data_IF_508030976908
#
_entry.id   IF_508030976908
#
_cell.length_a   1.000
_cell.length_b   1.000
_cell.length_c   1.000
_cell.angle_alpha   90.00
_cell.angle_beta   90.00
_cell.angle_gamma   90.00
#
_symmetry.space_group_name_H-M   'P 1'
#
loop_
_entity.id
_entity.type
_entity.pdbx_description
1 polymer ?
#
# COMPACT_ATOMS: atom_id res chain seq x y z
N UNK A 1 -0.11 -9.41 -25.54
CA UNK A 1 0.24 -8.78 -24.13
C UNK A 1 1.21 -8.38 -24.15
N UNK A 2 1.71 -7.21 -23.90
CA UNK A 2 3.13 -6.78 -23.54
C UNK A 2 3.25 -7.03 -22.15
N UNK A 3 4.35 -8.00 -22.54
CA UNK A 3 5.18 -8.32 -20.89
C UNK A 3 5.91 -6.71 -20.49
N UNK A 4 5.07 -6.06 -19.30
CA UNK A 4 5.83 -5.33 -18.44
C UNK A 4 6.58 -6.08 -17.67
N UNK A 5 8.04 -5.36 -17.71
CA UNK A 5 9.06 -5.86 -17.08
C UNK A 5 8.97 -4.99 -15.98
N UNK A 6 8.91 -5.34 -14.62
CA UNK A 6 8.99 -4.84 -13.53
C UNK A 6 10.43 -4.17 -13.56
N UNK A 7 10.62 -2.83 -13.58
CA UNK A 7 12.21 -2.04 -13.46
C UNK A 7 11.99 -1.75 -11.95
N UNK A 8 13.07 -2.92 -10.95
CA UNK A 8 13.18 -1.79 -9.47
C UNK A 8 14.28 -1.00 -9.77
N UNK A 9 14.28 0.23 -8.77
CA UNK A 9 15.24 1.28 -8.69
C UNK A 9 16.49 0.46 -7.49
N UNK A 10 17.66 1.25 -7.45
CA UNK A 10 18.60 0.85 -6.50
C UNK A 10 17.78 0.58 -4.77
N UNK A 11 17.08 1.52 -4.59
CA UNK A 11 16.18 1.53 -3.16
C UNK A 11 15.22 0.38 -2.97
N UNK A 12 14.77 -0.10 -4.23
CA UNK A 12 14.33 -1.32 -4.13
C UNK A 12 15.38 -2.54 -3.64
N UNK A 13 16.26 -2.74 -4.11
CA UNK A 13 17.00 -3.69 -3.35
C UNK A 13 17.87 -3.20 -2.38
N UNK A 14 18.28 -2.43 -1.96
CA UNK A 14 18.43 -1.69 -0.31
C UNK A 14 17.52 -2.37 0.79
N UNK A 15 16.18 -1.88 0.44
CA UNK A 15 15.05 -2.43 1.33
C UNK A 15 14.92 -4.12 1.49
N UNK A 16 14.65 -4.54 0.32
CA UNK A 16 15.20 -6.11 0.30
C UNK A 16 15.88 -6.69 1.32
N UNK A 17 17.72 -6.20 0.96
CA UNK A 17 18.27 -6.38 1.80
C UNK A 17 18.14 -6.55 3.21
N UNK A 18 17.82 -5.01 3.65
CA UNK A 18 17.50 -5.23 4.72
C UNK A 18 15.86 -5.53 5.44
N UNK A 19 14.98 -6.19 5.15
CA UNK A 19 13.58 -7.59 5.11
C UNK A 19 14.64 -8.52 5.66
N UNK A 20 15.38 -8.82 4.72
CA UNK A 20 16.11 -10.06 4.59
C UNK A 20 16.92 -10.40 6.25
N UNK A 21 17.94 -8.83 6.18
CA UNK A 21 18.49 -8.93 7.40
C UNK A 21 17.45 -8.64 8.77
N UNK A 22 16.51 -7.93 8.74
CA UNK A 22 15.80 -7.84 10.06
C UNK A 22 14.59 -9.94 9.83
N UNK A 23 14.40 -10.31 8.93
CA UNK A 23 13.64 -11.55 8.93
C UNK A 23 14.40 -12.82 9.93
N UNK A 24 16.08 -12.64 9.56
CA UNK A 24 17.25 -13.19 10.52
C UNK A 24 17.10 -13.22 12.15
N UNK A 25 16.47 -12.37 12.19
CA UNK A 25 16.44 -11.42 13.26
C UNK A 25 14.80 -11.93 14.40
N UNK A 26 13.63 -12.29 13.79
CA UNK A 26 12.57 -12.18 13.98
C UNK A 26 11.73 -13.92 13.85
N UNK A 27 10.81 -14.39 13.97
CA UNK A 27 10.40 -15.17 14.17
C UNK A 27 8.43 -15.36 13.41
N UNK A 28 7.99 -14.47 13.93
CA UNK A 28 6.81 -13.51 13.71
C UNK A 28 6.55 -12.16 13.89
N UNK A 29 5.53 -11.76 13.65
CA UNK A 29 5.00 -10.50 13.88
C UNK A 29 3.40 -10.51 13.86
N UNK A 30 3.03 -9.29 14.63
CA UNK A 30 1.64 -9.43 14.95
C UNK A 30 1.13 -8.82 13.45
N UNK A 31 1.51 -7.16 12.79
CA UNK A 31 0.78 -7.18 12.22
C UNK A 31 2.45 -6.67 10.99
N UNK A 32 2.14 -7.00 9.60
CA UNK A 32 2.88 -6.94 8.67
C UNK A 32 2.46 -5.53 7.74
N UNK A 33 2.65 -4.07 7.43
CA UNK A 33 2.22 -3.29 6.84
C UNK A 33 3.40 -3.47 5.45
N UNK A 34 2.64 -3.86 4.14
CA UNK A 34 3.09 -3.93 2.88
C UNK A 34 2.50 -3.07 1.55
N UNK A 35 3.26 -2.64 1.04
CA UNK A 35 3.07 -1.71 0.22
C UNK A 35 4.24 -0.59 -0.64
N UNK A 36 3.94 0.70 -0.85
CA UNK A 36 4.36 1.83 -1.80
C UNK A 36 5.65 2.51 -0.65
N UNK A 37 5.63 3.82 -0.92
CA UNK A 37 5.81 5.10 -0.68
C UNK A 37 5.33 5.60 0.79
N UNK A 38 3.74 5.64 0.58
CA UNK A 38 2.61 5.60 1.96
C UNK A 38 3.09 4.73 2.93
N UNK A 39 3.36 3.33 2.88
CA UNK A 39 3.39 2.74 3.84
C UNK A 39 4.80 2.54 4.33
N UNK A 40 5.98 2.79 3.58
CA UNK A 40 7.84 3.03 4.20
C UNK A 40 7.26 4.33 4.61
N UNK A 41 6.96 5.43 4.60
CA UNK A 41 7.18 6.67 5.30
C UNK A 41 5.99 6.40 6.61
N UNK A 42 5.05 5.84 6.51
CA UNK A 42 4.48 5.97 7.98
C UNK A 42 5.32 4.71 9.27
N UNK A 43 5.06 6.07 10.11
CA UNK A 43 5.84 5.30 11.64
C UNK A 43 4.74 4.47 12.43
N UNK A 44 5.11 3.05 12.71
CA UNK A 44 4.30 2.49 13.30
C UNK A 44 4.62 1.79 14.68
N UNK A 45 5.69 2.57 14.65
CA UNK A 45 6.31 1.96 16.24
C UNK A 45 5.45 2.48 16.82
N UNK A 46 5.24 1.12 17.87
CA UNK A 46 4.16 0.42 19.48
C UNK A 46 2.79 1.31 18.57
N UNK A 47 2.29 0.98 17.28
CA UNK A 47 1.43 0.54 16.93
C UNK A 47 0.39 0.00 17.62
N UNK A 48 -0.68 0.16 18.52
CA UNK A 48 -1.70 -0.78 18.99
C UNK A 48 -0.85 -1.42 20.26
N UNK A 49 0.28 -1.35 20.37
CA UNK A 49 1.39 -2.10 21.37
C UNK A 49 1.29 -3.31 20.91
N UNK A 50 1.00 -3.95 19.36
CA UNK A 50 1.25 -5.16 18.78
C UNK A 50 2.78 -5.19 18.47
N UNK A 51 3.13 -6.29 17.68
CA UNK A 51 4.88 -6.05 17.15
C UNK A 51 4.58 -6.17 15.58
N UNK A 52 5.25 -4.72 14.98
CA UNK A 52 4.85 -4.69 13.39
C UNK A 52 5.67 -4.58 12.60
N UNK A 53 5.73 -4.80 11.74
CA UNK A 53 6.47 -4.54 10.68
C UNK A 53 6.36 -3.59 9.76
N UNK A 54 7.15 -2.70 9.38
CA UNK A 54 6.83 -2.15 8.03
C UNK A 54 7.82 -2.70 6.64
N UNK A 55 7.32 -3.05 5.55
CA UNK A 55 7.38 -3.82 4.67
C UNK A 55 6.90 -2.85 3.01
N UNK A 56 6.88 -1.41 3.64
CA UNK A 56 7.10 -0.89 2.59
C UNK A 56 8.01 -0.30 1.79
N UNK A 57 7.64 -0.03 0.13
CA UNK A 57 9.15 0.23 -0.38
C UNK A 57 8.64 1.41 -1.78
N UNK A 58 9.19 2.47 -1.34
CA UNK A 58 9.23 3.90 -2.35
C UNK A 58 8.58 3.15 -4.19
N UNK A 59 7.83 3.94 -4.99
CA UNK A 59 7.63 4.31 -6.00
C UNK A 59 7.35 2.49 -6.49
N UNK A 60 7.30 1.35 -5.70
CA UNK A 60 6.79 0.18 -5.54
C UNK A 60 5.47 0.05 -6.12
N UNK A 61 5.11 -1.47 -6.76
CA UNK A 61 4.21 -1.97 -7.74
C UNK A 61 3.84 -2.79 -7.38
N UNK A 62 2.61 -3.17 -7.27
CA UNK A 62 1.87 -4.50 -7.20
C UNK A 62 2.53 -5.68 -7.83
N UNK A 63 3.07 -5.39 -8.58
CA UNK A 63 4.20 -6.70 -9.35
C UNK A 63 5.47 -6.74 -8.44
N UNK A 64 5.64 -5.38 -7.91
CA UNK A 64 7.07 -5.99 -7.17
C UNK A 64 6.80 -6.58 -5.74
N UNK A 65 5.62 -6.27 -5.18
CA UNK A 65 5.35 -6.84 -4.05
C UNK A 65 4.84 -8.60 -4.31
N UNK A 66 4.43 -8.86 -5.54
CA UNK A 66 4.16 -9.98 -5.61
C UNK A 66 5.23 -10.99 -5.59
N UNK A 67 6.30 -10.30 -6.76
CA UNK A 67 7.93 -10.96 -6.49
C UNK A 67 8.53 -11.50 -5.49
N UNK A 68 8.18 -10.58 -4.34
CA UNK A 68 8.87 -10.36 -3.31
C UNK A 68 8.01 -11.01 -2.01
N UNK A 69 7.11 -11.58 -1.84
CA UNK A 69 5.89 -11.51 -0.99
C UNK A 69 6.57 -12.74 0.03
N UNK A 70 7.08 -13.40 -0.71
CA UNK A 70 8.10 -14.77 0.19
C UNK A 70 8.81 -14.19 1.64
N UNK A 71 9.67 -13.34 0.86
CA UNK A 71 10.92 -12.78 1.30
C UNK A 71 10.37 -11.95 2.55
N UNK A 72 9.07 -11.04 2.09
CA UNK A 72 9.02 -9.56 2.23
C UNK A 72 7.84 -9.73 3.84
N UNK A 73 6.71 -10.51 3.36
CA UNK A 73 5.92 -10.75 4.56
C UNK A 73 5.73 -11.91 4.51
N UNK A 74 5.92 -13.08 3.55
CA UNK A 74 5.63 -14.67 4.44
C UNK A 74 6.52 -14.93 5.61
N UNK A 75 8.20 -14.69 5.53
CA UNK A 75 8.93 -15.06 6.25
C UNK A 75 8.81 -14.52 7.61
N UNK A 76 7.97 -13.71 7.61
CA UNK A 76 8.05 -12.79 8.96
C UNK A 76 6.71 -13.46 9.82
N UNK A 77 5.98 -14.20 9.12
CA UNK A 77 4.68 -15.08 10.02
C UNK A 77 3.88 -14.21 10.74
N UNK A 78 3.58 -13.18 9.79
CA UNK A 78 2.28 -12.18 10.54
C UNK A 78 1.03 -12.74 10.86
N UNK A 79 0.48 -12.36 11.84
CA UNK A 79 -0.98 -12.48 12.21
C UNK A 79 -1.85 -11.64 11.09
N UNK A 80 -1.49 -10.24 11.13
CA UNK A 80 -2.72 -9.47 10.23
C UNK A 80 -1.54 -8.81 9.20
N UNK A 81 -1.97 -8.46 7.98
CA UNK A 81 -1.68 -7.96 6.64
C UNK A 81 -1.95 -6.88 6.41
N UNK A 82 -1.84 -5.74 6.67
CA UNK A 82 -2.46 -4.39 5.99
C UNK A 82 -1.35 -4.38 4.40
N UNK A 83 -2.23 -4.49 3.06
CA UNK A 83 -2.09 -3.96 2.14
C UNK A 83 -2.57 -2.60 1.67
N UNK A 84 -1.58 -2.02 0.77
CA UNK A 84 -1.54 -0.77 -0.03
C UNK A 84 -0.88 -0.70 -0.98
N UNK A 85 -1.43 -0.62 -2.14
CA UNK A 85 -0.47 -0.90 -3.23
C UNK A 85 -1.68 -0.63 -4.47
N UNK A 86 -1.19 -0.09 -5.15
CA UNK A 86 -1.59 0.54 -7.17
C UNK A 86 -1.41 1.83 -7.48
N UNK A 87 -1.06 2.81 -6.44
CA UNK A 87 -0.71 3.95 -7.52
C UNK A 87 0.11 4.59 -8.38
N UNK A 88 1.24 3.71 -7.68
CA UNK A 88 2.57 3.66 -9.18
C UNK A 88 2.02 2.96 -10.18
N UNK A 89 1.97 1.96 -9.83
CA UNK A 89 0.79 0.84 -10.90
C UNK A 89 0.31 2.09 -12.17
N UNK A 90 -0.57 2.74 -11.51
CA UNK A 90 -1.33 3.91 -12.32
C UNK A 90 0.04 4.63 -13.14
N UNK A 91 0.32 5.31 -12.52
CA UNK A 91 1.62 6.42 -13.06
C UNK A 91 2.33 5.61 -14.16
N UNK A 92 2.81 4.38 -14.21
CA UNK A 92 3.59 3.74 -14.92
C UNK A 92 2.76 2.99 -16.11
N UNK A 93 1.48 3.22 -16.03
CA UNK A 93 0.57 2.49 -17.26
C UNK A 93 0.04 1.58 -17.12
N UNK A 94 0.32 0.44 -15.51
CA UNK A 94 -0.31 -0.57 -15.89
C UNK A 94 -1.86 -0.73 -16.13
N UNK A 95 -2.61 -1.56 -16.62
CA UNK A 95 -3.41 -1.94 -16.90
C UNK A 95 -4.31 -2.21 -15.68
N UNK A 96 -5.36 -1.97 -15.25
CA UNK A 96 -6.73 -2.00 -13.93
C UNK A 96 -6.58 -3.68 -14.35
N UNK A 97 -6.65 -4.14 -15.19
CA UNK A 97 -6.50 -5.59 -15.53
C UNK A 97 -5.64 -6.69 -14.78
N UNK A 98 -4.20 -5.88 -14.60
CA UNK A 98 -3.17 -6.28 -14.52
C UNK A 98 -2.81 -6.11 -13.00
N UNK A 99 -3.07 -4.99 -12.64
CA UNK A 99 -3.22 -4.76 -10.98
C UNK A 99 -3.58 -5.51 -10.37
N UNK A 100 -5.65 -5.59 -10.79
CA UNK A 100 -6.35 -6.30 -10.37
C UNK A 100 -5.58 -8.26 -10.13
N UNK A 101 -5.00 -8.38 -10.86
CA UNK A 101 -4.36 -9.77 -10.72
C UNK A 101 -3.24 -10.01 -9.89
N UNK A 102 -2.51 -8.70 -9.76
CA UNK A 102 -1.88 -9.24 -8.80
C UNK A 102 -1.87 -8.89 -7.20
N UNK A 103 -2.85 -7.96 -7.61
CA UNK A 103 -3.54 -7.91 -5.83
C UNK A 103 -4.15 -9.27 -5.66
N UNK A 104 -5.03 -10.14 -6.59
CA UNK A 104 -5.71 -11.49 -6.51
C UNK A 104 -4.50 -12.35 -6.04
N UNK A 105 -3.58 -12.68 -6.76
CA UNK A 105 -2.65 -13.62 -6.68
C UNK A 105 -1.62 -13.50 -5.40
N UNK A 106 -1.35 -11.93 -4.98
CA UNK A 106 -1.23 -11.75 -3.47
C UNK A 106 -1.99 -12.26 -2.20
N UNK A 107 -3.22 -11.72 -2.13
CA UNK A 107 -4.35 -12.40 -1.96
C UNK A 107 -4.16 -13.97 -1.51
N UNK A 108 -4.07 -14.62 -2.61
CA UNK A 108 -3.99 -16.43 -2.62
C UNK A 108 -2.89 -16.71 -2.16
N UNK A 109 -1.60 -15.91 -2.43
CA UNK A 109 -0.58 -16.58 -1.66
C UNK A 109 -0.47 -16.06 -0.09
N UNK A 110 -0.60 -15.37 -0.12
CA UNK A 110 -0.96 -14.77 1.21
C UNK A 110 -2.12 -16.21 2.50
N UNK A 111 -3.01 -16.50 1.89
CA UNK A 111 -3.79 -17.23 2.41
C UNK A 111 -3.65 -18.52 2.49
N UNK A 112 -2.43 -19.60 1.34
CA UNK A 112 -1.84 -20.43 1.10
C UNK A 112 -0.99 -20.66 1.95
N UNK A 113 -0.18 -19.75 2.32
CA UNK A 113 1.27 -19.72 2.83
C UNK A 113 1.12 -19.69 4.44
N UNK A 114 -0.07 -18.68 4.51
CA UNK A 114 0.22 -18.30 6.37
C UNK A 114 -1.53 -19.12 6.28
N UNK A 115 -1.29 -19.62 7.46
CA UNK A 115 -2.70 -19.90 8.04
C UNK A 115 -3.25 -19.08 9.27
N UNK A 116 -4.75 -19.50 8.95
CA UNK A 116 -5.59 -17.96 9.89
C UNK A 116 -4.88 -16.58 9.47
N UNK A 117 -4.19 -15.98 8.90
CA UNK A 117 -4.10 -14.78 8.56
C UNK A 117 -5.06 -13.58 7.95
N UNK A 118 -5.43 -12.85 8.68
CA UNK A 118 -6.54 -11.24 8.55
C UNK A 118 -5.54 -10.66 7.65
N UNK A 119 -6.02 -10.43 6.29
CA UNK A 119 -6.00 -9.42 5.05
C UNK A 119 -6.70 -8.77 5.03
N UNK A 120 -6.50 -7.24 5.33
CA UNK A 120 -6.85 -6.10 5.42
C UNK A 120 -6.39 -5.91 3.79
N UNK A 121 -7.35 -5.33 2.96
CA UNK A 121 -6.79 -4.45 1.87
C UNK A 121 -7.14 -2.91 1.93
N UNK A 122 -6.49 -1.73 1.35
CA UNK A 122 -7.19 -0.54 1.14
C UNK A 122 -7.19 -0.06 -0.19
N UNK A 123 -8.36 0.83 -0.18
CA UNK A 123 -8.37 1.78 -1.56
C UNK A 123 -7.29 2.13 -1.59
N UNK A 124 -6.48 2.84 -2.83
CA UNK A 124 -5.46 3.79 -2.75
C UNK A 124 -6.24 5.51 -3.33
N UNK A 125 -5.02 6.47 -2.17
CA UNK A 125 -5.49 7.71 -2.47
C UNK A 125 -5.64 8.45 -3.55
N UNK A 126 -6.00 9.62 -3.70
CA UNK A 126 -6.10 10.44 -4.54
C UNK A 126 -4.77 11.44 -4.47
N UNK A 127 -3.94 11.88 -5.02
CA UNK A 127 -3.44 13.04 -5.17
C UNK A 127 -4.08 14.02 -4.66
N UNK A 128 -2.87 15.33 -4.33
CA UNK A 128 -3.32 16.57 -4.66
C UNK A 128 -3.80 17.33 -5.76
N UNK A 129 -5.00 17.55 -6.41
CA UNK A 129 -5.08 18.53 -7.61
C UNK A 129 -4.99 20.02 -7.33
N UNK A 130 -4.96 20.24 -6.56
CA UNK A 130 -4.82 22.11 -5.86
C UNK A 130 -3.65 22.02 -6.63
N UNK A 131 -3.11 23.73 -6.51
CA UNK A 131 -2.13 24.28 -6.65
C UNK A 131 -1.25 24.93 -5.47
N UNK A 132 -0.59 24.62 -5.08
CA UNK A 132 0.30 25.09 -3.51
C UNK A 132 1.38 24.80 -3.61
N UNK A 133 2.28 26.20 -2.95
CA UNK A 133 3.96 25.95 -2.95
C UNK A 133 4.27 24.42 -2.28
N UNK A 134 3.59 23.41 -1.69
CA UNK A 134 3.95 22.38 -1.56
C UNK A 134 3.34 20.95 -2.16
N UNK A 135 3.14 21.56 -3.25
CA UNK A 135 1.99 20.19 -4.40
C UNK A 135 3.41 20.17 -5.54
N UNK A 136 3.90 19.34 -5.60
CA UNK A 136 4.36 19.26 -7.17
C UNK A 136 3.49 18.34 -7.92
N UNK A 137 3.40 19.13 -9.07
CA UNK A 137 2.30 18.89 -10.00
C UNK A 137 2.46 17.63 -10.50
N UNK A 138 3.36 17.06 -10.64
CA UNK A 138 4.17 15.87 -10.96
C UNK A 138 3.49 14.33 -10.73
N UNK A 139 3.34 14.98 -9.29
CA UNK A 139 2.31 13.41 -8.54
C UNK A 139 1.16 13.75 -9.04
N UNK A 140 0.20 14.68 -9.42
CA UNK A 140 -1.05 14.36 -9.68
C UNK A 140 -1.45 14.25 -11.36
N UNK A 141 -0.37 14.60 -11.92
CA UNK A 141 -0.23 14.29 -13.69
C UNK A 141 -0.06 12.95 -13.76
N UNK A 142 0.41 11.68 -13.39
CA UNK A 142 0.27 10.66 -13.69
C UNK A 142 -0.73 9.55 -12.74
N UNK A 143 -1.49 10.30 -12.31
CA UNK A 143 -2.81 9.58 -11.77
C UNK A 143 -4.11 10.12 -11.73
N UNK A 144 -4.46 9.59 -12.92
CA UNK A 144 -5.92 10.05 -13.16
C UNK A 144 -6.86 9.56 -12.20
N UNK A 145 -7.84 10.43 -11.97
CA UNK A 145 -8.87 10.02 -10.88
C UNK A 145 -9.92 9.32 -11.01
N UNK A 146 -10.42 8.97 -12.74
CA UNK A 146 -11.09 7.64 -12.75
C UNK A 146 -10.11 6.28 -12.95
N UNK A 147 -8.86 6.70 -13.19
CA UNK A 147 -8.72 5.05 -13.16
C UNK A 147 -8.08 5.04 -11.19
N UNK A 148 -7.65 5.68 -10.30
CA UNK A 148 -7.94 5.59 -9.07
C UNK A 148 -9.45 4.96 -8.67
N UNK A 149 -10.44 6.01 -9.58
CA UNK A 149 -11.87 5.51 -8.80
C UNK A 149 -12.20 3.99 -9.32
N UNK A 150 -11.70 3.61 -10.43
CA UNK A 150 -12.09 2.40 -10.95
C UNK A 150 -11.24 0.99 -10.21
N UNK A 151 -10.21 1.57 -10.09
CA UNK A 151 -8.68 0.84 -9.03
C UNK A 151 -9.79 0.47 -8.08
N UNK A 152 -10.02 1.58 -7.30
CA UNK A 152 -10.76 1.52 -5.59
C UNK A 152 -12.40 0.53 -5.80
N UNK A 153 -12.56 0.46 -6.99
CA UNK A 153 -14.16 -0.31 -7.10
C UNK A 153 -13.35 -1.81 -7.42
N UNK A 154 -12.41 -1.96 -7.86
CA UNK A 154 -11.76 -3.50 -8.01
C UNK A 154 -11.37 -4.06 -7.01
N UNK A 155 -10.52 -2.99 -5.76
CA UNK A 155 -10.09 -3.27 -4.53
C UNK A 155 -11.46 -3.72 -3.78
N UNK A 156 -11.78 -2.37 -4.22
CA UNK A 156 -13.81 -2.99 -2.76
C UNK A 156 -14.56 -4.49 -3.20
N UNK A 157 -14.35 -5.16 -4.62
CA UNK A 157 -14.58 -6.30 -5.33
C UNK A 157 -14.12 -7.40 -4.94
N UNK A 158 -13.21 -7.34 -5.07
CA UNK A 158 -11.57 -8.22 -4.13
C UNK A 158 -12.13 -8.45 -2.71
N UNK A 159 -12.26 -7.63 -2.07
CA UNK A 159 -11.99 -7.79 -0.29
C UNK A 159 -13.79 -8.15 -0.24
N UNK A 160 -14.95 -8.15 -1.46
CA UNK A 160 -16.05 -8.42 -1.02
C UNK A 160 -16.02 -10.58 -1.44
N UNK A 161 -15.29 -10.52 -2.55
CA UNK A 161 -15.26 -11.99 -3.43
C UNK A 161 -14.20 -12.97 -2.42
N UNK A 162 -13.37 -12.37 -1.80
CA UNK A 162 -12.67 -12.74 -0.83
C UNK A 162 -12.66 -13.07 0.71
N UNK A 163 -13.48 -12.36 0.97
CA UNK A 163 -14.59 -12.14 2.43
C UNK A 163 -13.39 -11.32 3.56
N UNK A 164 -12.84 -10.08 2.55
CA UNK A 164 -11.40 -9.33 3.19
C UNK A 164 -12.08 -8.19 3.99
N UNK A 165 -11.92 -7.80 5.12
CA UNK A 165 -12.01 -6.26 5.07
C UNK A 165 -11.08 -5.25 4.41
N UNK A 166 -11.69 -4.21 4.01
CA UNK A 166 -11.15 -3.17 3.03
C UNK A 166 -11.28 -2.06 4.35
N UNK A 167 -9.75 -1.17 4.27
CA UNK A 167 -9.93 0.01 5.04
C UNK A 167 -10.24 1.00 3.36
N UNK A 168 -11.16 1.98 3.80
CA UNK A 168 -11.69 3.05 2.25
C UNK A 168 -10.56 4.01 2.86
N UNK A 169 -9.50 3.78 2.46
CA UNK A 169 -8.78 5.30 2.68
C UNK A 169 -9.20 6.48 1.42
N UNK A 170 -9.52 6.01 0.36
CA UNK A 170 -9.46 7.00 -0.61
C UNK A 170 -11.04 7.91 0.33
N UNK A 171 -12.16 7.62 0.65
CA UNK A 171 -12.96 7.66 1.32
C UNK A 171 -12.95 8.51 2.74
N UNK A 172 -11.90 8.33 3.31
CA UNK A 172 -10.99 8.99 4.40
C UNK A 172 -10.49 10.32 4.56
N UNK A 173 -9.47 10.11 3.49
CA UNK A 173 -8.92 11.50 3.29
C UNK A 173 -9.04 12.49 2.15
N UNK A 174 -9.87 11.84 1.04
CA UNK A 174 -9.97 12.61 0.06
C UNK A 174 -11.32 13.83 0.23
N UNK A 175 -11.22 15.14 -0.06
CA UNK A 175 -12.17 15.65 0.26
C UNK A 175 -13.70 15.94 -0.86
N UNK A 176 -14.34 16.77 -0.81
CA UNK A 176 -15.43 16.96 -1.78
C UNK A 176 -14.94 16.94 -3.01
N UNK A 177 -14.01 17.11 -3.49
CA UNK A 177 -13.87 17.25 -4.97
C UNK A 177 -12.61 16.17 -5.46
N UNK A 178 -12.85 14.71 -4.93
CA UNK A 178 -12.08 14.07 -4.69
C UNK A 178 -10.33 13.90 -4.57
N UNK A 179 -9.96 15.34 -3.66
CA UNK A 179 -8.88 15.34 -3.58
C UNK A 179 -7.82 15.45 -2.54
N UNK A 180 -6.88 15.05 -2.32
CA UNK A 180 -5.89 15.23 -0.98
C UNK A 180 -5.70 16.89 -1.03
N UNK A 181 -6.09 16.85 0.20
CA UNK A 181 -6.36 18.72 1.18
C UNK A 181 -4.36 19.08 1.28
N UNK A 182 -4.63 20.29 0.86
CA UNK A 182 -3.32 20.83 0.65
C UNK A 182 -2.62 20.62 2.05
N UNK A 183 -3.34 20.64 3.11
CA UNK A 183 -2.98 20.76 4.30
C UNK A 183 -2.16 19.28 5.01
N UNK A 184 -3.08 18.35 4.24
CA UNK A 184 -2.67 16.89 4.68
C UNK A 184 -1.50 15.88 4.07
N UNK A 185 -1.27 16.89 2.90
CA UNK A 185 0.32 16.60 2.41
C UNK A 185 1.52 17.21 2.65
N UNK A 186 2.66 16.46 1.98
CA UNK A 186 4.03 17.34 2.23
C UNK A 186 4.23 17.62 0.82
N UNK A 187 3.60 16.53 -0.22
CA UNK A 187 4.13 17.35 -1.93
C UNK A 187 3.15 16.59 -3.39
N UNK A 188 1.74 16.47 -2.53
CA UNK A 188 0.78 16.37 -3.45
C UNK A 188 0.33 15.04 -3.24
N UNK A 189 0.84 13.66 -2.55
CA UNK A 189 1.10 12.40 -2.49
C UNK A 189 1.66 11.73 -1.39
N UNK A 190 2.37 12.36 -0.83
CA UNK A 190 2.50 11.76 0.60
C UNK A 190 2.25 12.57 1.27
N UNK A 191 1.79 11.74 2.73
CA UNK A 191 1.20 12.58 3.72
C UNK A 191 2.12 12.91 4.75
N UNK A 192 1.53 13.87 5.40
CA UNK A 192 2.59 14.57 6.69
C UNK A 192 2.35 13.81 8.10
N UNK A 193 2.86 14.06 9.26
CA UNK A 193 2.86 13.30 10.14
C UNK A 193 1.57 13.13 10.89
N UNK A 194 0.81 14.98 11.27
CA UNK A 194 -0.27 14.95 11.76
C UNK A 194 -1.54 14.04 10.73
N UNK A 195 -1.19 13.80 9.77
CA UNK A 195 -2.51 13.15 9.03
C UNK A 195 -2.01 11.25 8.68
N UNK A 196 -0.68 11.20 9.11
CA UNK A 196 -0.59 9.85 9.30
C UNK A 196 -1.24 9.68 10.69
N UNK A 197 -0.95 10.32 11.73
CA UNK A 197 -1.61 10.20 12.94
C UNK A 197 -3.50 9.68 13.04
N UNK A 198 -3.74 10.64 12.11
CA UNK A 198 -5.34 10.53 12.24
C UNK A 198 -5.47 9.08 11.18
N UNK A 199 -4.58 8.48 10.06
CA UNK A 199 -4.95 7.06 9.61
C UNK A 199 -4.45 6.24 10.56
N UNK A 200 -3.38 6.20 11.49
CA UNK A 200 -3.04 5.33 12.33
C UNK A 200 -4.65 4.93 13.28
N UNK A 201 -4.76 6.03 13.97
CA UNK A 201 -6.44 5.97 15.16
C UNK A 201 -7.27 5.03 14.10
N UNK A 202 -7.77 5.35 12.84
CA UNK A 202 -9.18 4.79 12.18
C UNK A 202 -8.53 3.17 11.67
N UNK A 203 -7.13 2.93 11.23
CA UNK A 203 -6.78 1.50 10.72
C UNK A 203 -6.97 0.69 12.04
N UNK A 204 -6.38 1.31 13.21
CA UNK A 204 -6.91 0.77 14.92
C UNK A 204 -8.03 -0.10 14.97
N UNK A 205 -8.81 0.31 14.27
CA UNK A 205 -10.31 0.05 14.25
C UNK A 205 -10.33 -1.18 13.41
N UNK A 206 -9.42 -1.39 12.92
CA UNK A 206 -9.86 -2.48 11.51
C UNK A 206 -8.59 -3.70 11.82
N UNK A 207 -7.55 -3.34 12.46
CA UNK A 207 -6.09 -4.16 12.83
C UNK A 207 -6.80 -4.19 14.45
#
# INVERSE_FOLDING_TARGET
>A
MEKIIYQAYPHFYDRMIQFVEENKKMSSCDICFVGDSLIEMMKIENFLGKKCVNRGIISDKSAGVLMTLNDRVIAVHPKEVFLFIGSNDICDGYTLKQIEMNIKDIVIMLKENLKDVKIVLSTITPPCYYQAENVDPIYANCRDILKIEALNEIILAIGKDYNLPVFDFFSFIADENKSLRVEDTLDGVHLNEKTYDKVKIELGKIL
#
